data_IF_825999880325
#
_entry.id   IF_825999880325
#
_cell.length_a   1.000
_cell.length_b   1.000
_cell.length_c   1.000
_cell.angle_alpha   90.00
_cell.angle_beta   90.00
_cell.angle_gamma   90.00
#
_symmetry.space_group_name_H-M   'P 1'
#
loop_
_entity.id
_entity.type
_entity.pdbx_description
1 polymer ?
#
# COMPACT_ATOMS: atom_id res chain seq x y z
N UNK A 1 27.98 6.98 0.71
CA UNK A 1 26.63 7.01 1.10
C UNK A 1 26.12 5.82 1.39
N UNK A 2 26.41 5.35 3.53
CA UNK A 2 26.37 4.39 3.43
C UNK A 2 24.54 4.08 3.31
N UNK A 3 23.85 3.70 3.02
CA UNK A 3 22.65 3.35 3.20
C UNK A 3 22.95 2.15 4.25
N UNK A 4 22.07 2.88 4.99
CA UNK A 4 21.76 1.56 6.22
C UNK A 4 20.54 0.59 5.83
N UNK A 5 21.10 -0.45 5.95
CA UNK A 5 19.89 -1.40 6.22
C UNK A 5 18.72 -1.38 6.88
N UNK A 6 17.32 -1.28 5.93
CA UNK A 6 16.03 -1.43 6.55
C UNK A 6 16.55 -2.62 7.86
N UNK A 7 16.28 -2.60 9.01
CA UNK A 7 16.08 -3.50 9.69
C UNK A 7 14.80 -4.06 9.93
N UNK A 8 15.36 -5.29 8.99
CA UNK A 8 13.90 -5.85 9.33
C UNK A 8 13.39 -6.61 10.87
N UNK A 9 11.97 -5.53 10.86
CA UNK A 9 11.55 -6.17 12.04
C UNK A 9 10.51 -7.60 12.17
N UNK A 10 10.41 -8.41 12.96
CA UNK A 10 9.29 -9.21 13.13
C UNK A 10 8.19 -8.67 14.20
N UNK A 11 7.27 -8.80 13.05
CA UNK A 11 6.01 -8.21 13.96
C UNK A 11 5.10 -9.84 14.43
N UNK A 12 4.90 -10.06 15.29
CA UNK A 12 3.73 -10.67 15.49
C UNK A 12 2.39 -10.59 16.00
N UNK A 13 1.25 -10.27 14.98
CA UNK A 13 0.10 -9.62 14.55
C UNK A 13 -0.98 -10.96 15.05
N UNK A 14 -2.52 -10.23 15.30
CA UNK A 14 -3.31 -11.29 15.25
C UNK A 14 -3.78 -11.82 14.03
N UNK A 15 -4.57 -12.86 13.89
CA UNK A 15 -5.17 -13.86 12.47
C UNK A 15 -6.18 -12.35 12.10
N UNK A 16 -5.97 -12.18 10.80
CA UNK A 16 -7.09 -10.84 10.68
C UNK A 16 -6.63 -10.16 10.16
N UNK A 17 -5.29 -9.73 10.98
CA UNK A 17 -4.65 -8.22 10.56
C UNK A 17 -4.42 -7.88 9.16
N UNK A 18 -4.66 -6.34 9.17
CA UNK A 18 -4.54 -6.51 7.68
C UNK A 18 -3.32 -5.53 7.76
N UNK A 19 -2.96 -5.06 6.00
CA UNK A 19 -1.58 -4.55 5.72
C UNK A 19 -1.54 -3.53 5.98
N UNK A 20 -2.57 -2.41 6.37
CA UNK A 20 -2.50 -1.30 6.62
C UNK A 20 -2.29 -1.02 8.04
N UNK A 21 -2.41 -1.91 8.83
CA UNK A 21 -2.40 -1.80 10.53
C UNK A 21 -1.49 -2.09 10.72
N UNK A 22 -0.21 -2.59 9.99
CA UNK A 22 1.07 -2.62 10.37
C UNK A 22 1.69 -0.92 10.58
N UNK A 23 1.36 -0.01 9.65
CA UNK A 23 2.10 1.16 9.73
C UNK A 23 0.66 2.43 10.17
N UNK A 24 0.49 2.26 11.83
CA UNK A 24 -0.46 3.05 12.29
C UNK A 24 0.13 4.79 12.23
N UNK A 25 -0.42 5.10 12.05
CA UNK A 25 -0.28 6.93 11.43
C UNK A 25 0.70 7.07 10.40
N UNK A 26 0.82 5.83 9.23
CA UNK A 26 1.88 6.33 8.51
C UNK A 26 1.06 6.75 6.95
N UNK A 27 -0.22 7.74 7.00
CA UNK A 27 -0.84 8.49 5.96
C UNK A 27 -0.42 8.34 4.66
N UNK A 28 1.19 7.81 4.55
CA UNK A 28 2.06 8.07 3.38
C UNK A 28 2.13 7.16 2.54
N UNK A 29 1.94 6.07 3.58
CA UNK A 29 1.57 4.34 2.74
C UNK A 29 0.40 4.19 1.85
N UNK A 30 0.22 4.26 0.42
CA UNK A 30 -0.37 3.97 0.18
C UNK A 30 -0.91 2.39 -0.62
N UNK A 31 -0.07 1.56 -0.23
CA UNK A 31 0.01 0.09 -0.50
C UNK A 31 0.77 -0.60 0.40
N UNK A 32 0.63 -2.40 0.37
CA UNK A 32 2.08 -2.72 0.72
C UNK A 32 2.91 -3.56 -0.48
N UNK A 33 3.65 -3.93 -0.23
CA UNK A 33 4.46 -5.11 -1.30
C UNK A 33 4.67 -6.18 0.05
N UNK A 34 3.43 -7.43 -0.83
CA UNK A 34 3.55 -8.60 0.02
C UNK A 34 3.87 -9.91 -1.14
N UNK A 35 5.07 -10.52 -0.41
CA UNK A 35 5.92 -11.43 -1.51
C UNK A 35 6.18 -11.20 -2.43
N UNK A 36 6.52 -9.86 -2.97
CA UNK A 36 6.85 -8.88 -3.96
C UNK A 36 5.91 -8.76 -4.78
N UNK A 37 4.58 -8.84 -4.50
CA UNK A 37 3.39 -8.33 -5.27
C UNK A 37 2.50 -6.95 -4.69
N UNK A 38 2.21 -6.24 -5.01
CA UNK A 38 1.32 -4.86 -4.75
C UNK A 38 0.04 -5.64 -4.52
N UNK A 39 -0.45 -5.30 -3.26
CA UNK A 39 -2.05 -5.65 -2.54
C UNK A 39 -2.48 -4.20 -1.51
N UNK A 40 -3.48 -4.13 -1.87
CA UNK A 40 -4.24 -2.93 -1.07
C UNK A 40 -3.87 -3.24 0.44
N UNK A 41 -3.82 -2.08 1.27
CA UNK A 41 -3.75 -2.09 2.68
C UNK A 41 -4.98 -2.54 3.22
N UNK A 42 -5.94 -2.97 2.46
CA UNK A 42 -7.12 -3.92 3.17
C UNK A 42 -6.62 -5.47 3.33
N UNK A 43 -5.94 -5.34 2.46
CA UNK A 43 -5.62 -7.47 2.58
C UNK A 43 -4.88 -7.95 3.71
N UNK A 44 -5.86 -8.82 4.68
CA UNK A 44 -5.50 -9.82 5.52
C UNK A 44 -4.11 -10.72 5.25
N UNK A 45 -3.51 -9.95 6.23
CA UNK A 45 -2.04 -10.99 6.03
C UNK A 45 -1.78 -12.41 6.97
N UNK A 46 -1.07 -13.19 5.82
CA UNK A 46 -1.02 -14.55 6.50
C UNK A 46 0.48 -14.92 7.29
N UNK A 47 0.38 -15.84 7.84
CA UNK A 47 1.92 -16.00 8.13
C UNK A 47 2.98 -16.66 7.52
N UNK A 48 4.29 -15.84 7.83
CA UNK A 48 5.59 -15.74 7.55
C UNK A 48 5.32 -14.74 6.46
N UNK A 49 3.86 -13.79 5.82
CA UNK A 49 4.32 -12.68 4.85
C UNK A 49 5.55 -11.58 5.03
N UNK A 50 6.41 -11.77 4.10
CA UNK A 50 7.14 -10.08 4.35
C UNK A 50 5.99 -8.99 3.56
N UNK A 51 6.30 -8.15 4.47
CA UNK A 51 5.83 -7.04 4.00
C UNK A 51 6.65 -5.94 3.71
N UNK A 52 6.57 -4.74 2.76
CA UNK A 52 7.22 -3.97 2.84
C UNK A 52 5.90 -2.66 2.51
N UNK A 53 5.75 -1.57 3.02
CA UNK A 53 5.33 0.15 2.85
C UNK A 53 5.74 0.24 1.20
N UNK A 54 4.52 0.41 0.51
CA UNK A 54 4.57 1.50 -0.57
C UNK A 54 4.54 3.01 -0.37
N UNK A 55 5.04 3.63 -0.28
CA UNK A 55 5.11 5.08 -0.03
C UNK A 55 4.41 5.81 -0.94
N UNK A 56 3.64 6.76 -0.62
CA UNK A 56 3.12 7.46 -2.03
C UNK A 56 3.77 8.48 -3.11
N UNK A 57 4.91 8.52 -2.11
CA UNK A 57 6.08 8.89 -3.42
C UNK A 57 7.22 8.38 -4.09
N UNK A 58 6.89 6.96 -3.86
CA UNK A 58 7.65 5.85 -4.89
C UNK A 58 7.19 5.85 -5.88
N UNK A 59 7.43 5.02 -7.10
CA UNK A 59 6.77 4.98 -8.34
C UNK A 59 5.87 3.95 -8.78
N UNK A 60 5.81 3.02 -7.63
CA UNK A 60 4.81 2.01 -7.56
C UNK A 60 3.45 2.98 -6.88
N UNK A 61 3.20 4.04 -6.09
CA UNK A 61 2.86 4.57 -5.10
C UNK A 61 2.07 5.54 -5.90
N UNK A 62 3.18 6.14 -6.83
CA UNK A 62 2.15 7.59 -7.86
C UNK A 62 1.92 6.36 -9.12
N UNK A 63 1.67 5.15 -9.55
CA UNK A 63 1.05 4.83 -10.40
C UNK A 63 -0.21 4.56 -10.10
N UNK A 64 -0.34 4.01 -8.60
CA UNK A 64 -1.57 3.67 -8.42
C UNK A 64 -2.66 5.29 -8.02
N UNK A 65 -1.69 6.16 -7.28
CA UNK A 65 -2.21 6.87 -7.39
C UNK A 65 -3.10 7.98 -8.63
N UNK A 66 -1.87 7.34 -9.59
CA UNK A 66 -2.78 8.00 -11.15
C UNK A 66 -3.45 7.58 -11.62
N UNK A 67 -3.93 6.59 -11.39
CA UNK A 67 -4.60 4.75 -11.85
C UNK A 67 -5.94 5.21 -11.12
N UNK A 68 -5.77 5.92 -9.13
CA UNK A 68 -7.60 5.80 -9.24
C UNK A 68 -8.09 7.34 -9.17
N UNK A 69 -6.88 8.43 -9.64
CA UNK A 69 -7.56 9.55 -10.22
C UNK A 69 -8.01 9.48 -11.55
N UNK A 70 -7.27 9.09 -12.10
CA UNK A 70 -7.92 8.39 -13.64
C UNK A 70 -9.36 8.28 -13.87
N UNK A 71 -9.59 7.20 -12.67
CA UNK A 71 -10.76 6.35 -12.44
C UNK A 71 -11.48 7.23 -11.70
N UNK A 72 -11.13 8.16 -11.23
CA UNK A 72 -12.13 8.97 -10.17
C UNK A 72 -12.67 10.47 -11.78
N UNK A 73 -11.93 10.68 -12.25
CA UNK A 73 -12.09 11.27 -13.22
C UNK A 73 -12.94 11.00 -14.34
N UNK A 74 -12.70 10.05 -14.59
CA UNK A 74 -13.39 9.19 -15.64
C UNK A 74 -15.19 9.04 -15.10
N UNK A 75 -15.47 8.23 -13.66
CA UNK A 75 -16.91 8.63 -13.05
C UNK A 75 -17.44 9.73 -13.65
N UNK A 76 -16.96 11.07 -12.79
CA UNK A 76 -17.27 12.08 -12.80
C UNK A 76 -17.56 13.10 -14.18
N UNK A 77 -16.84 12.51 -15.38
CA UNK A 77 -17.22 12.79 -16.88
C UNK A 77 -18.40 12.17 -16.91
N UNK A 78 -18.39 10.86 -17.10
CA UNK A 78 -19.96 10.36 -17.01
C UNK A 78 -21.06 10.77 -16.01
N UNK A 79 -20.78 11.11 -15.18
CA UNK A 79 -22.06 11.78 -14.39
C UNK A 79 -22.33 13.08 -14.82
N UNK A 80 -21.49 13.64 -15.53
CA UNK A 80 -21.63 15.02 -16.26
C UNK A 80 -22.30 14.78 -17.51
N UNK A 81 -22.19 13.81 -18.11
CA UNK A 81 -22.58 12.98 -19.71
C UNK A 81 -23.03 11.79 -19.66
N UNK A 82 -24.25 11.52 -19.32
CA UNK A 82 -24.39 10.20 -19.44
C UNK A 82 -25.19 9.86 -20.49
#
# INVERSE_FOLDING_TARGET
MIQRDSEREEHVVTTGTTAGELFPGQRTVVAARIGGELKDLSYELQDGESVEPVEISSEDGLNILRHSTAHVMAQAVQELFP
#
